data_IF_007172509160
#
_entry.id   IF_007172509160
#
_cell.length_a   1.000
_cell.length_b   1.000
_cell.length_c   1.000
_cell.angle_alpha   90.00
_cell.angle_beta   90.00
_cell.angle_gamma   90.00
#
_symmetry.space_group_name_H-M   'P 1'
#
loop_
_entity.id
_entity.type
_entity.pdbx_description
1 polymer ?
#
# COMPACT_ATOMS: atom_id res chain seq x y z
N UNK A 1 36.89 66.70 -4.11
CA UNK A 1 35.57 65.73 -2.81
C UNK A 1 34.51 65.16 -3.69
N UNK A 2 34.37 65.95 -4.64
CA UNK A 2 32.63 65.46 -4.92
C UNK A 2 32.53 64.40 -6.10
N UNK A 3 33.40 63.45 -6.70
CA UNK A 3 33.13 62.72 -7.61
C UNK A 3 33.55 61.67 -6.88
N UNK A 4 33.77 61.22 -5.45
CA UNK A 4 34.14 59.67 -5.05
C UNK A 4 32.60 59.87 -4.39
N UNK A 5 31.90 60.44 -3.77
CA UNK A 5 30.13 60.52 -3.19
C UNK A 5 29.10 60.07 -4.14
N UNK A 6 30.03 60.11 -5.31
CA UNK A 6 28.41 59.73 -6.90
C UNK A 6 28.87 58.23 -6.98
N UNK A 7 29.85 57.83 -7.52
CA UNK A 7 30.14 56.37 -7.55
C UNK A 7 29.70 55.04 -6.33
N UNK A 8 29.92 56.04 -4.96
CA UNK A 8 29.19 54.89 -4.16
C UNK A 8 27.53 55.06 -4.07
N UNK A 9 26.95 55.79 -4.59
CA UNK A 9 25.55 56.22 -4.59
C UNK A 9 25.10 55.35 -5.79
N UNK A 10 25.66 55.46 -6.54
CA UNK A 10 25.19 54.08 -7.61
C UNK A 10 25.77 52.95 -7.41
N UNK A 11 26.78 52.10 -6.77
CA UNK A 11 27.00 51.11 -6.66
C UNK A 11 25.89 50.81 -5.07
N UNK A 12 25.32 51.02 -4.24
CA UNK A 12 24.04 50.73 -3.35
C UNK A 12 23.16 50.75 -4.19
N UNK A 13 22.47 51.46 -4.64
CA UNK A 13 21.56 51.66 -6.35
C UNK A 13 21.50 50.25 -6.94
N UNK A 14 22.47 49.58 -7.09
CA UNK A 14 22.63 48.45 -8.39
C UNK A 14 22.55 47.04 -6.91
N UNK A 15 22.82 47.49 -6.01
CA UNK A 15 22.11 46.37 -5.09
C UNK A 15 20.60 45.88 -4.89
N UNK A 16 20.18 46.28 -4.53
CA UNK A 16 18.33 47.07 -4.21
C UNK A 16 17.64 46.12 -5.50
N UNK A 17 18.34 45.83 -6.84
CA UNK A 17 17.44 45.25 -7.70
C UNK A 17 17.55 43.99 -8.21
N UNK A 18 17.93 43.90 -7.16
CA UNK A 18 18.07 42.16 -7.18
C UNK A 18 16.99 40.84 -6.69
N UNK A 19 16.01 41.26 -6.47
CA UNK A 19 14.54 40.54 -5.96
C UNK A 19 13.74 40.86 -6.08
N UNK A 20 13.29 41.39 -7.82
CA UNK A 20 11.91 40.98 -8.40
C UNK A 20 11.77 39.54 -9.09
N UNK A 21 11.01 38.89 -7.95
CA UNK A 21 10.69 37.77 -8.26
C UNK A 21 9.46 38.24 -9.56
N UNK A 22 9.21 38.12 -10.87
CA UNK A 22 8.03 37.77 -11.65
C UNK A 22 7.29 36.55 -10.80
N UNK A 23 6.30 37.58 -9.96
CA UNK A 23 5.21 36.71 -9.40
C UNK A 23 4.41 36.08 -11.13
N UNK A 24 4.92 35.10 -11.35
CA UNK A 24 3.86 34.04 -12.40
C UNK A 24 3.08 33.60 -11.48
N UNK A 25 1.93 34.54 -11.98
CA UNK A 25 0.28 33.34 -11.33
C UNK A 25 0.49 32.36 -11.58
N UNK A 26 1.39 31.32 -11.52
CA UNK A 26 0.92 30.24 -11.08
C UNK A 26 -0.50 30.16 -10.40
N UNK A 27 -1.60 29.88 -11.51
CA UNK A 27 -3.07 29.31 -10.86
C UNK A 27 -2.70 28.51 -10.35
N UNK A 28 -2.69 28.62 -8.95
CA UNK A 28 -2.33 27.28 -8.34
C UNK A 28 -4.23 26.42 -8.61
N UNK A 29 -4.51 24.95 -9.66
CA UNK A 29 -4.87 24.40 -9.85
C UNK A 29 -5.66 24.40 -8.15
N UNK A 30 -7.03 24.83 -7.83
CA UNK A 30 -6.83 25.06 -6.78
C UNK A 30 -7.51 23.66 -6.23
N UNK A 31 -6.70 23.04 -5.13
CA UNK A 31 -6.60 21.85 -4.24
C UNK A 31 -7.85 21.54 -3.58
N UNK A 32 -8.79 22.53 -4.12
CA UNK A 32 -9.85 22.97 -2.96
C UNK A 32 -11.37 22.11 -2.88
N UNK A 33 -10.88 20.59 -3.62
CA UNK A 33 -12.03 19.49 -3.58
C UNK A 33 -11.41 18.46 -3.20
N UNK A 34 -10.03 18.10 -3.38
CA UNK A 34 -10.12 16.23 -2.58
C UNK A 34 -10.16 16.41 -0.97
N UNK A 35 -11.53 15.02 -1.13
CA UNK A 35 -11.84 15.10 -0.06
C UNK A 35 -11.10 14.46 1.01
N UNK A 36 -10.94 15.00 2.14
CA UNK A 36 -9.92 14.65 3.11
C UNK A 36 -10.93 13.52 3.81
N UNK A 37 -10.04 12.05 4.35
CA UNK A 37 -10.31 11.17 4.93
C UNK A 37 -10.66 11.77 6.66
N UNK A 38 -11.95 12.16 7.11
CA UNK A 38 -11.77 12.05 8.83
C UNK A 38 -10.91 11.14 9.39
N UNK A 39 -10.51 11.26 9.91
CA UNK A 39 -9.80 10.20 10.90
C UNK A 39 -10.99 9.52 11.75
N UNK A 40 -10.86 7.82 11.71
CA UNK A 40 -11.70 7.48 12.25
C UNK A 40 -11.65 7.27 14.45
N UNK A 41 -12.69 7.20 15.07
CA UNK A 41 -12.60 7.25 16.10
C UNK A 41 -11.61 5.95 17.01
N UNK A 42 -10.91 6.75 17.91
CA UNK A 42 -10.52 4.96 18.19
C UNK A 42 -10.71 3.59 18.81
N UNK A 43 -10.10 2.72 18.66
CA UNK A 43 -11.08 1.40 18.99
C UNK A 43 -10.20 1.04 20.36
N UNK A 44 -10.92 1.39 21.48
CA UNK A 44 -10.73 0.72 22.58
C UNK A 44 -10.18 -0.72 22.84
N UNK A 45 -11.30 -1.38 22.20
CA UNK A 45 -11.18 -3.11 21.92
C UNK A 45 -9.87 -3.26 21.53
N UNK A 46 -8.81 -2.81 20.75
CA UNK A 46 -7.71 -3.42 20.46
C UNK A 46 -6.97 -3.53 21.84
N UNK A 47 -6.98 -1.58 22.58
CA UNK A 47 -6.20 -1.57 23.77
C UNK A 47 -6.19 -2.46 24.72
N UNK A 48 -7.90 -2.75 24.90
CA UNK A 48 -7.93 -3.75 26.33
C UNK A 48 -7.56 -4.84 25.66
N UNK A 49 -7.73 -5.37 24.76
CA UNK A 49 -7.12 -6.64 23.97
C UNK A 49 -5.51 -6.97 24.19
N UNK A 50 -4.54 -6.08 23.31
CA UNK A 50 -3.29 -5.55 24.06
C UNK A 50 -2.98 -5.93 25.46
N UNK A 51 -3.96 -4.94 26.19
CA UNK A 51 -3.49 -5.58 28.17
C UNK A 51 -3.86 -6.81 28.33
N UNK A 52 -5.03 -7.21 27.74
CA UNK A 52 -5.49 -8.88 28.18
C UNK A 52 -4.14 -9.52 27.78
N UNK A 53 -3.83 -9.82 26.71
CA UNK A 53 -2.87 -10.43 25.92
C UNK A 53 -1.48 -10.27 26.90
N UNK A 54 -0.98 -8.89 27.31
CA UNK A 54 -0.24 -8.71 28.29
C UNK A 54 0.02 -9.67 29.22
N UNK A 55 -1.16 -9.42 29.99
CA UNK A 55 -1.09 -10.55 31.46
C UNK A 55 -1.07 -11.67 31.20
N UNK A 56 -1.85 -12.07 30.25
CA UNK A 56 -1.51 -13.65 29.98
C UNK A 56 -0.25 -14.01 29.69
N UNK A 57 0.39 -13.43 29.06
CA UNK A 57 2.00 -13.45 28.87
C UNK A 57 2.74 -13.70 30.07
N UNK A 58 2.36 -13.50 30.89
CA UNK A 58 3.06 -12.82 32.74
C UNK A 58 2.91 -14.39 33.31
N UNK A 59 1.90 -14.69 33.02
CA UNK A 59 1.54 -16.63 33.86
C UNK A 59 2.20 -17.40 33.49
N UNK A 60 2.33 -17.88 34.58
CA UNK A 60 3.39 -19.28 34.23
C UNK A 60 2.77 -20.19 34.17
N UNK A 61 1.75 -20.88 34.32
CA UNK A 61 0.84 -22.02 33.71
C UNK A 61 1.33 -22.08 32.07
N UNK A 62 0.92 -21.25 31.23
CA UNK A 62 1.13 -21.31 30.14
C UNK A 62 2.52 -21.69 29.40
N UNK A 63 2.36 -22.82 28.26
CA UNK A 63 3.37 -23.33 28.01
C UNK A 63 4.08 -22.66 26.43
N UNK A 64 5.35 -22.90 25.67
CA UNK A 64 6.00 -21.96 24.68
C UNK A 64 5.00 -22.09 23.48
N UNK A 65 4.28 -22.85 23.33
CA UNK A 65 3.43 -22.45 21.81
C UNK A 65 2.55 -21.55 22.75
N UNK A 66 1.77 -21.85 23.25
CA UNK A 66 0.69 -20.71 23.96
C UNK A 66 1.12 -19.48 23.61
N UNK A 67 2.65 -19.05 24.46
CA UNK A 67 2.90 -17.96 24.52
C UNK A 67 3.11 -17.15 23.22
N UNK A 68 3.82 -18.43 22.60
CA UNK A 68 4.22 -17.80 20.86
C UNK A 68 2.97 -17.32 20.04
N UNK A 69 1.26 -18.27 20.33
CA UNK A 69 0.47 -17.62 20.08
C UNK A 69 -0.18 -15.88 20.29
N UNK A 70 -0.02 -16.38 21.53
CA UNK A 70 -0.10 -15.33 22.41
C UNK A 70 0.65 -13.66 21.61
N UNK A 71 2.29 -13.88 21.44
CA UNK A 71 2.67 -12.92 21.01
C UNK A 71 2.20 -12.76 19.27
N UNK A 72 2.22 -14.12 18.99
CA UNK A 72 1.09 -13.82 17.21
C UNK A 72 0.50 -12.83 17.59
N UNK A 73 -0.57 -13.06 18.18
CA UNK A 73 -1.84 -12.54 18.76
C UNK A 73 -1.84 -10.91 19.00
N UNK A 74 -0.74 -10.78 19.91
CA UNK A 74 -0.60 -9.66 20.52
C UNK A 74 -0.36 -8.64 19.31
N UNK A 75 1.21 -9.48 18.54
CA UNK A 75 1.64 -8.37 17.56
C UNK A 75 0.73 -8.01 16.25
N UNK A 76 -0.31 -8.78 16.15
CA UNK A 76 -1.62 -8.48 15.32
C UNK A 76 -1.91 -6.90 15.40
N UNK A 77 -2.44 -6.90 16.99
CA UNK A 77 -3.20 -6.22 17.21
C UNK A 77 -2.37 -4.60 17.79
N UNK A 78 -0.69 -4.79 17.65
CA UNK A 78 0.39 -3.71 17.97
C UNK A 78 0.01 -2.97 16.39
N UNK A 79 0.06 -4.15 15.14
CA UNK A 79 0.24 -3.64 13.82
C UNK A 79 -1.22 -2.67 13.30
N UNK A 80 -2.57 -3.44 13.91
CA UNK A 80 -3.84 -2.43 13.60
C UNK A 80 -4.21 -1.24 14.12
N UNK A 81 -3.09 -0.92 15.25
CA UNK A 81 -2.92 0.36 16.20
C UNK A 81 -1.34 1.09 15.27
N UNK A 82 -0.56 0.61 14.80
CA UNK A 82 -0.06 1.77 14.09
C UNK A 82 1.90 1.01 15.31
N UNK A 83 1.72 0.27 15.99
CA UNK A 83 2.92 0.13 16.84
C UNK A 83 3.63 -1.15 16.21
N UNK A 84 4.28 -0.86 14.71
CA UNK A 84 4.74 -1.72 13.91
C UNK A 84 6.07 -2.41 14.54
N UNK A 85 6.74 -1.58 15.51
CA UNK A 85 7.94 -1.95 16.15
C UNK A 85 7.77 -2.90 17.06
N UNK A 86 7.04 -2.60 18.04
CA UNK A 86 6.63 -3.60 18.99
C UNK A 86 5.84 -5.09 18.63
N UNK A 87 4.94 -5.07 17.40
CA UNK A 87 4.17 -6.19 16.48
C UNK A 87 5.39 -6.93 16.11
N UNK A 88 6.64 -6.20 15.56
CA UNK A 88 7.93 -6.81 14.81
C UNK A 88 8.96 -7.70 15.90
N UNK A 89 8.93 -6.88 17.43
CA UNK A 89 9.44 -7.86 18.75
C UNK A 89 8.28 -8.74 18.62
N UNK A 90 7.05 -8.80 18.91
CA UNK A 90 6.00 -9.89 19.31
C UNK A 90 6.53 -11.08 18.44
N UNK A 91 6.48 -10.32 16.93
CA UNK A 91 6.43 -11.47 16.12
C UNK A 91 8.03 -12.53 16.25
N UNK A 92 8.52 -11.53 16.49
CA UNK A 92 10.42 -12.38 16.72
C UNK A 92 10.62 -13.30 17.53
N UNK A 93 9.85 -13.24 19.11
CA UNK A 93 9.35 -13.96 20.14
C UNK A 93 8.86 -14.95 20.26
N UNK A 94 7.39 -14.87 18.68
CA UNK A 94 6.93 -16.27 18.19
C UNK A 94 7.85 -16.81 17.78
N UNK A 95 8.85 -16.74 16.68
CA UNK A 95 9.02 -17.37 15.81
C UNK A 95 10.42 -18.38 17.02
N UNK A 96 11.39 -17.87 17.54
CA UNK A 96 11.86 -18.33 18.89
C UNK A 96 11.19 -19.15 19.47
N UNK A 97 10.02 -19.12 20.06
CA UNK A 97 8.94 -19.87 20.46
C UNK A 97 8.30 -21.20 20.10
N UNK A 98 8.12 -21.06 19.01
CA UNK A 98 7.31 -21.73 17.73
C UNK A 98 8.02 -21.68 16.50
N UNK A 99 9.17 -22.27 15.58
CA UNK A 99 9.65 -22.10 14.61
C UNK A 99 8.70 -22.24 13.10
N UNK A 100 7.39 -23.07 13.45
CA UNK A 100 6.87 -23.57 12.62
C UNK A 100 5.31 -22.99 12.53
N UNK A 101 5.42 -21.46 13.10
CA UNK A 101 4.46 -21.20 13.09
C UNK A 101 4.17 -20.21 11.20
N UNK A 102 3.80 -20.84 10.45
CA UNK A 102 3.95 -19.67 9.41
C UNK A 102 2.93 -18.01 9.41
N UNK A 103 2.09 -18.06 9.92
CA UNK A 103 1.58 -17.31 9.92
C UNK A 103 2.39 -15.74 10.53
N UNK A 104 3.35 -15.98 11.53
CA UNK A 104 4.28 -15.30 11.88
C UNK A 104 5.41 -14.48 10.64
N UNK A 105 5.85 -15.42 10.09
CA UNK A 105 7.18 -15.34 8.62
C UNK A 105 6.20 -14.48 8.09
N UNK A 106 5.06 -14.52 7.71
CA UNK A 106 3.85 -13.65 7.07
C UNK A 106 4.18 -12.43 7.13
N UNK A 107 3.85 -12.29 8.51
CA UNK A 107 3.40 -10.69 9.20
C UNK A 107 5.07 -10.54 8.84
N UNK A 108 6.45 -10.73 9.63
CA UNK A 108 7.29 -10.75 9.18
C UNK A 108 7.91 -10.19 8.02
N UNK A 109 7.82 -10.93 7.03
CA UNK A 109 7.48 -10.41 5.32
C UNK A 109 7.32 -9.17 5.18
N UNK A 110 6.05 -9.12 5.18
CA UNK A 110 5.29 -7.52 5.39
C UNK A 110 5.89 -6.44 6.28
N UNK A 111 6.43 -6.97 7.21
CA UNK A 111 7.48 -6.02 7.84
C UNK A 111 8.56 -5.55 7.01
N UNK A 112 9.37 -6.24 6.71
CA UNK A 112 10.41 -6.39 5.62
C UNK A 112 10.23 -5.84 4.22
N UNK A 113 9.08 -5.64 3.70
CA UNK A 113 8.39 -5.25 2.45
C UNK A 113 8.15 -3.67 2.86
N UNK A 114 7.71 -3.88 3.50
CA UNK A 114 7.63 -2.31 3.98
C UNK A 114 8.51 -1.14 4.43
N UNK A 115 9.62 -1.66 4.95
CA UNK A 115 10.83 -1.25 5.36
C UNK A 115 11.94 -1.60 3.90
N UNK A 116 11.30 -2.11 3.02
CA UNK A 116 12.24 -2.19 1.50
C UNK A 116 13.19 -3.15 1.95
N UNK A 117 13.07 -3.54 2.76
CA UNK A 117 14.32 -5.05 2.77
C UNK A 117 13.94 -6.12 2.17
N UNK A 118 13.69 -5.67 0.76
CA UNK A 118 13.04 -6.86 -0.23
C UNK A 118 13.93 -8.56 0.02
N UNK A 119 15.22 -8.61 -0.54
CA UNK A 119 15.83 -9.84 0.24
C UNK A 119 15.18 -10.20 1.51
N UNK A 120 15.29 -10.16 2.74
CA UNK A 120 14.66 -10.80 3.47
C UNK A 120 12.91 -11.06 3.50
N UNK A 121 12.18 -10.14 3.21
CA UNK A 121 10.78 -10.31 2.54
C UNK A 121 10.69 -11.44 2.07
N UNK A 122 11.49 -11.78 0.60
CA UNK A 122 11.81 -13.31 -0.02
C UNK A 122 11.69 -14.44 0.62
N UNK A 123 12.86 -14.07 1.73
CA UNK A 123 13.09 -15.12 2.64
C UNK A 123 12.16 -15.82 3.44
N UNK A 124 11.29 -14.39 4.03
CA UNK A 124 10.45 -15.01 4.91
C UNK A 124 9.05 -15.31 4.44
N UNK A 125 8.57 -14.88 3.41
CA UNK A 125 7.21 -15.46 2.40
C UNK A 125 7.64 -16.89 1.82
N UNK A 126 8.77 -17.25 1.49
CA UNK A 126 9.43 -18.29 1.41
C UNK A 126 9.17 -19.43 2.26
N UNK A 127 9.71 -18.74 3.86
CA UNK A 127 9.63 -20.03 4.84
C UNK A 127 8.41 -20.01 4.75
N UNK A 128 7.19 -19.20 5.05
CA UNK A 128 5.75 -19.26 4.99
C UNK A 128 5.02 -20.31 3.88
N UNK A 129 5.90 -20.92 2.75
CA UNK A 129 5.37 -21.64 1.92
C UNK A 129 6.06 -22.99 1.87
N UNK A 130 6.99 -23.03 2.30
CA UNK A 130 7.74 -23.98 3.08
C UNK A 130 7.19 -24.88 4.21
N UNK A 131 6.67 -24.16 4.98
CA UNK A 131 5.76 -24.29 5.95
C UNK A 131 3.69 -24.77 5.71
N UNK A 132 3.16 -24.26 4.97
CA UNK A 132 1.97 -23.68 4.72
C UNK A 132 2.00 -23.96 3.58
N UNK A 133 2.05 -24.81 2.73
CA UNK A 133 2.28 -24.20 0.76
C UNK A 133 0.55 -23.87 0.42
N UNK A 134 -0.43 -23.63 1.60
CA UNK A 134 -1.69 -23.30 1.01
C UNK A 134 -2.05 -21.67 1.85
N UNK A 135 -1.34 -21.52 2.50
CA UNK A 135 -1.45 -20.31 2.82
C UNK A 135 -2.00 -19.09 2.09
N UNK A 136 -3.51 -18.65 2.71
CA UNK A 136 -4.32 -18.71 1.85
C UNK A 136 -3.84 -17.09 1.12
N UNK A 137 -2.51 -15.70 1.71
CA UNK A 137 -1.80 -14.75 1.05
C UNK A 137 -0.64 -14.74 1.15
N UNK A 138 0.29 -15.96 1.12
CA UNK A 138 1.61 -15.76 0.83
C UNK A 138 2.06 -15.53 -0.52
N UNK A 139 1.31 -16.41 -1.59
CA UNK A 139 1.57 -16.13 -2.86
C UNK A 139 1.28 -14.20 -3.19
N UNK A 140 0.05 -13.78 -2.30
CA UNK A 140 -0.27 -11.90 -2.42
C UNK A 140 0.71 -11.41 -2.44
N UNK A 141 1.16 -11.68 -0.35
CA UNK A 141 2.20 -10.67 0.14
C UNK A 141 3.62 -11.14 -1.05
N UNK A 142 3.94 -12.37 -0.96
CA UNK A 142 4.98 -12.33 -2.00
C UNK A 142 5.01 -11.64 -2.95
N UNK A 143 4.06 -11.59 -3.98
CA UNK A 143 4.09 -11.19 -5.23
C UNK A 143 3.92 -9.65 -5.26
N UNK A 144 3.49 -8.92 -4.09
CA UNK A 144 3.66 -7.25 -3.78
C UNK A 144 4.89 -7.29 -3.53
N UNK A 145 5.35 -7.89 -2.55
CA UNK A 145 7.27 -7.81 -2.37
C UNK A 145 7.81 -7.92 -3.71
N UNK A 146 7.67 -8.86 -4.56
CA UNK A 146 8.54 -9.23 -5.99
C UNK A 146 7.80 -7.23 -6.62
N UNK A 147 6.83 -7.47 -6.67
CA UNK A 147 6.36 -6.10 -7.69
C UNK A 147 7.00 -4.73 -7.11
N UNK A 148 6.97 -4.53 -6.08
CA UNK A 148 8.13 -3.13 -5.43
C UNK A 148 9.79 -3.29 -5.27
N UNK A 149 10.35 -4.98 -5.32
CA UNK A 149 11.56 -4.99 -5.56
C UNK A 149 12.20 -4.85 -6.68
N UNK A 150 11.04 -4.90 -7.90
CA UNK A 150 11.64 -4.86 -9.18
C UNK A 150 12.09 -6.17 -10.14
N UNK A 151 11.12 -7.71 -9.53
CA UNK A 151 10.73 -8.30 -9.95
C UNK A 151 9.47 -8.43 -10.65
N UNK A 152 9.57 -7.84 -11.88
CA UNK A 152 7.69 -7.95 -11.98
C UNK A 152 7.74 -9.56 -12.79
N UNK A 153 8.40 -10.22 -13.51
CA UNK A 153 8.16 -11.28 -13.87
C UNK A 153 7.63 -12.68 -12.82
N UNK A 154 8.36 -12.64 -11.88
CA UNK A 154 8.23 -13.23 -10.45
C UNK A 154 6.74 -13.16 -9.93
N UNK A 155 6.74 -11.55 -9.53
CA UNK A 155 5.51 -10.95 -9.21
C UNK A 155 4.08 -11.47 -10.16
N UNK A 156 4.48 -11.87 -11.34
CA UNK A 156 3.29 -11.41 -12.08
C UNK A 156 3.25 -13.38 -11.59
N UNK A 157 3.38 -14.36 -11.65
CA UNK A 157 3.77 -15.49 -11.48
C UNK A 157 2.91 -15.78 -9.83
N UNK A 158 3.12 -15.27 -8.48
CA UNK A 158 2.81 -15.17 -7.62
C UNK A 158 1.32 -14.91 -7.57
N UNK A 159 1.07 -13.84 -8.23
CA UNK A 159 -0.35 -13.07 -8.37
C UNK A 159 -1.51 -13.89 -9.13
N UNK A 160 -0.55 -14.29 -9.96
CA UNK A 160 -1.77 -15.49 -11.07
C UNK A 160 -2.25 -15.96 -10.15
N UNK A 161 -1.22 -17.34 -9.46
CA UNK A 161 -1.46 -18.15 -8.58
C UNK A 161 -2.34 -17.67 -6.97
N UNK A 162 -1.89 -16.73 -7.12
CA UNK A 162 -3.09 -16.24 -6.19
C UNK A 162 -4.90 -15.74 -6.79
N UNK A 163 -4.47 -15.27 -7.98
CA UNK A 163 -6.12 -15.02 -8.79
C UNK A 163 -6.57 -16.14 -9.35
N UNK A 164 -6.10 -17.59 -9.73
CA UNK A 164 -6.72 -18.30 -9.86
C UNK A 164 -7.13 -19.52 -8.57
N UNK A 165 -7.06 -19.01 -7.18
CA UNK A 165 -8.08 -19.45 -5.83
C UNK A 165 -9.16 -18.75 -6.16
N UNK A 166 -9.16 -17.53 -6.70
CA UNK A 166 -10.75 -16.98 -6.68
C UNK A 166 -11.13 -16.08 -8.02
N UNK A 167 -10.64 -16.24 -9.11
CA UNK A 167 -10.88 -15.89 -10.43
C UNK A 167 -12.01 -14.39 -10.66
N UNK A 168 -13.00 -14.40 -9.83
CA UNK A 168 -13.98 -13.60 -9.83
C UNK A 168 -13.62 -12.58 -8.82
N UNK A 169 -12.50 -12.37 -8.26
CA UNK A 169 -11.89 -11.18 -7.21
C UNK A 169 -11.18 -9.87 -8.23
N UNK A 170 -11.80 -8.75 -8.09
CA UNK A 170 -11.39 -7.59 -8.68
C UNK A 170 -9.84 -7.21 -8.10
N UNK A 171 -9.69 -7.53 -7.35
CA UNK A 171 -8.78 -6.88 -6.64
C UNK A 171 -7.06 -7.67 -6.77
N UNK A 172 -7.72 -9.21 -7.06
CA UNK A 172 -6.86 -10.03 -7.22
C UNK A 172 -6.62 -9.99 -8.70
N UNK A 173 -6.87 -9.76 -9.69
CA UNK A 173 -7.20 -9.33 -11.19
C UNK A 173 -6.48 -8.15 -11.67
N UNK A 174 -6.75 -6.89 -10.64
CA UNK A 174 -5.82 -5.53 -10.75
C UNK A 174 -4.35 -5.87 -10.16
N UNK A 175 -4.05 -7.16 -9.16
CA UNK A 175 -2.77 -6.74 -9.11
C UNK A 175 -1.78 -7.83 -9.70
N UNK A 176 -2.42 -8.62 -10.86
CA UNK A 176 -1.99 -9.36 -11.85
C UNK A 176 -1.90 -8.83 -12.87
N UNK A 177 -3.01 -7.40 -13.40
CA UNK A 177 -2.32 -6.58 -14.11
C UNK A 177 -0.91 -5.80 -14.29
N UNK A 178 -1.24 -5.09 -12.53
CA UNK A 178 -0.11 -4.63 -12.23
C UNK A 178 0.90 -4.63 -12.40
N UNK A 179 1.34 -6.06 -11.60
CA UNK A 179 2.67 -6.63 -12.40
C UNK A 179 2.80 -6.83 -13.57
N UNK A 180 2.23 -7.13 -14.61
CA UNK A 180 1.82 -7.86 -16.14
C UNK A 180 2.29 -6.33 -16.92
N UNK A 181 1.64 -5.45 -16.56
CA UNK A 181 2.03 -4.42 -17.08
C UNK A 181 3.56 -3.68 -16.61
N UNK A 182 3.90 -3.77 -15.65
CA UNK A 182 5.67 -3.72 -15.72
C UNK A 182 6.65 -4.91 -16.96
N UNK A 183 6.06 -5.67 -17.22
CA UNK A 183 6.81 -6.48 -18.36
C UNK A 183 6.41 -6.17 -19.59
N UNK A 184 4.59 -6.37 -19.68
CA UNK A 184 3.99 -5.85 -21.35
C UNK A 184 3.01 -5.49 -20.84
N UNK A 185 2.72 -3.96 -20.84
CA UNK A 185 1.77 -3.02 -21.13
C UNK A 185 0.93 -3.74 -21.99
N UNK A 186 0.63 -4.17 -23.01
CA UNK A 186 -0.27 -4.13 -23.98
C UNK A 186 -0.63 -5.34 -23.82
N UNK A 187 0.06 -6.83 -23.65
CA UNK A 187 -0.23 -8.19 -23.19
C UNK A 187 -1.17 -8.20 -21.74
N UNK A 188 -0.77 -7.66 -21.03
CA UNK A 188 -1.38 -6.87 -19.46
C UNK A 188 -2.75 -6.58 -19.66
N UNK A 189 -3.00 -5.64 -20.61
CA UNK A 189 -4.58 -4.82 -20.84
C UNK A 189 -5.46 -5.89 -21.33
N UNK A 190 -5.01 -6.91 -22.68
CA UNK A 190 -5.95 -7.38 -23.17
C UNK A 190 -5.78 -8.39 -22.08
N UNK A 191 -5.05 -9.29 -21.09
CA UNK A 191 -5.29 -10.08 -20.07
C UNK A 191 -6.63 -9.91 -18.64
N UNK A 192 -6.26 -8.46 -18.68
CA UNK A 192 -7.57 -7.78 -17.99
C UNK A 192 -8.50 -7.43 -18.38
N UNK A 193 -8.52 -6.91 -19.91
CA UNK A 193 -9.79 -7.26 -20.18
C UNK A 193 -10.62 -8.45 -20.52
N UNK A 194 -9.79 -9.75 -20.59
CA UNK A 194 -10.22 -11.36 -20.72
C UNK A 194 -10.65 -11.38 -19.11
N UNK A 195 -10.23 -11.35 -18.09
CA UNK A 195 -10.14 -11.45 -16.52
C UNK A 195 -11.14 -10.56 -15.84
N UNK A 196 -11.81 -9.69 -16.87
CA UNK A 196 -12.69 -8.90 -16.31
C UNK A 196 -14.36 -9.40 -16.82
N UNK A 197 -14.08 -10.29 -17.39
CA UNK A 197 -15.26 -11.02 -17.59
C UNK A 197 -16.24 -11.80 -16.84
N UNK A 198 -15.32 -12.22 -15.50
CA UNK A 198 -15.29 -13.19 -14.62
C UNK A 198 -16.14 -12.21 -13.76
N UNK A 199 -16.32 -11.08 -13.63
CA UNK A 199 -16.35 -9.84 -12.09
C UNK A 199 -17.75 -9.62 -12.51
N UNK A 200 -18.15 -9.33 -11.15
CA UNK A 200 -19.91 -8.74 -10.99
C UNK A 200 -19.61 -7.36 -11.18
N UNK A 201 -20.38 -7.07 -12.67
CA UNK A 201 -20.29 -5.22 -12.30
C UNK A 201 -20.99 -4.14 -11.57
N UNK A 202 -21.60 -4.99 -10.40
CA UNK A 202 -22.32 -4.12 -8.90
C UNK A 202 -21.46 -4.11 -7.86
N UNK A 203 -20.29 -4.76 -8.23
CA UNK A 203 -19.26 -4.60 -6.81
C UNK A 203 -18.37 -3.08 -7.46
N UNK A 204 -17.97 -2.69 -6.11
CA UNK A 204 -17.20 -1.00 -5.71
C UNK A 204 -15.87 -1.69 -6.98
N UNK A 205 -15.26 -3.11 -6.09
CA UNK A 205 -13.79 -2.99 -6.86
C UNK A 205 -13.49 -3.58 -8.43
N UNK A 206 -14.72 -3.94 -9.21
CA UNK A 206 -14.98 -4.07 -10.58
C UNK A 206 -14.99 -2.41 -11.23
N UNK A 207 -15.67 -1.35 -10.28
CA UNK A 207 -14.90 -0.03 -10.95
C UNK A 207 -13.75 0.01 -11.25
N UNK A 208 -12.95 0.03 -10.01
CA UNK A 208 -11.34 0.16 -10.13
C UNK A 208 -10.99 -0.84 -11.88
N UNK A 209 -11.28 -1.71 -12.02
CA UNK A 209 -11.41 -2.41 -13.09
C UNK A 209 -11.95 -1.95 -14.39
N UNK A 210 -13.07 -1.52 -14.15
CA UNK A 210 -13.11 -0.61 -15.51
C UNK A 210 -12.49 0.90 -15.87
N UNK A 211 -12.04 1.77 -14.76
CA UNK A 211 -11.41 2.92 -14.68
C UNK A 211 -10.02 2.58 -15.53
N UNK A 212 -9.18 1.26 -15.35
CA UNK A 212 -7.94 0.60 -16.15
C UNK A 212 -8.35 0.16 -16.94
N UNK A 213 -9.74 -0.37 -17.48
CA UNK A 213 -9.87 -0.65 -19.14
C UNK A 213 -10.53 0.76 -19.85
N UNK A 214 -10.47 1.87 -19.19
CA UNK A 214 -10.51 3.41 -20.07
C UNK A 214 -12.11 2.99 -20.21
N UNK A 215 -13.40 2.34 -19.10
CA UNK A 215 -14.76 2.13 -19.53
C UNK A 215 -15.10 3.17 -18.50
N UNK A 216 -14.68 3.60 -17.66
CA UNK A 216 -14.67 5.09 -16.75
C UNK A 216 -13.81 6.02 -16.63
N UNK A 217 -13.96 7.45 -16.29
CA UNK A 217 -13.37 8.55 -16.47
C UNK A 217 -13.08 8.39 -15.32
N UNK A 218 -11.80 9.50 -14.86
CA UNK A 218 -11.58 9.57 -13.82
C UNK A 218 -12.59 10.14 -12.64
N UNK A 219 -13.18 10.91 -13.17
CA UNK A 219 -14.51 12.07 -12.40
C UNK A 219 -15.40 11.00 -12.45
N UNK A 220 -15.77 10.27 -13.05
CA UNK A 220 -16.76 9.52 -12.95
C UNK A 220 -16.91 8.56 -12.01
N UNK A 221 -15.96 7.88 -11.95
CA UNK A 221 -15.35 6.68 -11.04
C UNK A 221 -14.88 7.30 -9.47
N UNK A 222 -14.75 8.72 -9.03
CA UNK A 222 -14.21 9.51 -8.02
C UNK A 222 -15.99 9.73 -7.64
N UNK A 223 -17.38 10.24 -8.66
CA UNK A 223 -18.20 10.56 -8.00
C UNK A 223 -18.81 9.02 -7.53
N UNK A 224 -18.55 7.48 -7.74
CA UNK A 224 -19.17 6.29 -7.15
C UNK A 224 -18.54 6.24 -5.89
N UNK A 225 -17.43 7.01 -5.38
CA UNK A 225 -17.02 6.73 -4.11
C UNK A 225 -18.08 6.57 -3.18
N UNK A 226 -19.12 7.52 -3.50
CA UNK A 226 -20.67 7.51 -2.11
C UNK A 226 -21.18 6.87 -2.00
N UNK A 227 -21.35 5.87 -3.62
CA UNK A 227 -22.69 5.06 -3.69
C UNK A 227 -22.99 3.74 -3.01
N UNK A 228 -23.82 3.63 -2.35
CA UNK A 228 -24.20 2.43 -1.45
C UNK A 228 -23.38 2.26 -0.10
N UNK A 229 -22.57 3.57 -0.11
CA UNK A 229 -21.58 3.30 1.55
C UNK A 229 -22.76 4.12 2.17
N UNK A 230 -22.15 2.82 3.19
CA UNK A 230 -23.40 2.84 4.66
C UNK A 230 -22.73 3.69 6.08
N UNK A 231 -21.76 3.95 5.90
CA UNK A 231 -21.30 4.69 6.82
C UNK A 231 -19.50 5.35 6.66
N UNK A 232 -19.43 6.53 7.84
CA UNK A 232 -17.92 7.32 7.17
C UNK A 232 -16.70 6.41 7.13
N UNK A 233 -16.90 5.06 8.35
CA UNK A 233 -16.13 3.86 7.54
C UNK A 233 -15.50 3.35 6.29
N UNK A 234 -16.90 3.04 5.64
CA UNK A 234 -17.07 2.27 4.26
C UNK A 234 -16.37 3.18 3.36
N UNK A 235 -16.56 4.74 3.50
CA UNK A 235 -16.43 5.60 2.61
C UNK A 235 -14.89 6.03 3.06
N UNK A 236 -14.09 6.14 3.58
CA UNK A 236 -12.83 6.17 3.83
C UNK A 236 -12.20 4.91 3.27
N UNK A 237 -12.25 3.88 3.74
CA UNK A 237 -11.80 2.66 3.11
C UNK A 237 -12.20 2.91 1.65
N UNK A 238 -13.15 3.26 0.93
CA UNK A 238 -12.92 3.58 -0.37
C UNK A 238 -12.43 4.70 -1.13
N UNK A 239 -12.24 5.75 -0.75
CA UNK A 239 -11.85 6.80 -0.81
C UNK A 239 -9.80 6.19 -1.05
N UNK A 240 -9.53 5.95 0.43
CA UNK A 240 -8.05 5.26 0.23
C UNK A 240 -7.63 4.51 -0.73
N UNK A 241 -9.01 3.25 -1.30
CA UNK A 241 -8.58 2.37 -2.13
C UNK A 241 -8.60 3.17 -3.60
N UNK A 242 -9.62 4.03 -3.49
CA UNK A 242 -9.41 5.43 -4.64
C UNK A 242 -7.99 5.66 -5.31
N UNK A 243 -7.81 6.70 -4.32
CA UNK A 243 -6.35 7.46 -4.59
C UNK A 243 -5.23 6.29 -4.96
N UNK A 244 -5.13 4.89 -4.04
CA UNK A 244 -4.16 3.74 -4.18
C UNK A 244 -4.00 3.73 -5.21
N UNK A 245 -5.32 3.18 -6.07
CA UNK A 245 -5.21 2.90 -7.32
C UNK A 245 -5.16 3.86 -8.13
N UNK A 246 -5.83 5.23 -8.53
CA UNK A 246 -5.42 6.40 -8.71
C UNK A 246 -3.65 6.84 -9.27
N UNK A 247 -3.05 6.49 -8.18
CA UNK A 247 -1.62 6.61 -8.34
C UNK A 247 -1.44 5.91 -8.70
N UNK A 248 -1.29 4.43 -8.83
CA UNK A 248 -0.53 3.27 -9.34
C UNK A 248 -0.47 3.46 -10.63
N UNK A 249 -2.54 3.98 -11.24
CA UNK A 249 -2.89 4.01 -13.11
C UNK A 249 -1.75 4.93 -13.18
N UNK A 250 -1.68 6.23 -12.76
CA UNK A 250 -0.63 7.44 -13.57
C UNK A 250 0.89 7.20 -13.55
N UNK A 251 1.64 6.30 -12.38
CA UNK A 251 2.72 5.31 -12.63
C UNK A 251 3.15 4.67 -13.59
N UNK A 252 1.87 3.97 -14.06
CA UNK A 252 1.95 2.98 -15.32
C UNK A 252 1.57 4.14 -16.81
N UNK A 253 0.86 5.14 -16.62
CA UNK A 253 1.20 5.84 -18.00
C UNK A 253 2.21 6.62 -18.09
N UNK A 254 2.66 7.31 -16.66
CA UNK A 254 4.31 8.03 -16.90
C UNK A 254 4.87 6.96 -17.06
N UNK A 255 5.49 5.94 -16.97
CA UNK A 255 6.80 4.82 -17.64
C UNK A 255 6.23 4.72 -18.73
N UNK A 256 4.85 4.34 -19.74
CA UNK A 256 4.89 4.12 -21.00
C UNK A 256 5.34 5.51 -21.46
N UNK A 257 4.98 6.33 -21.20
CA UNK A 257 5.27 7.46 -22.20
C UNK A 257 6.65 8.03 -21.78
N UNK A 258 7.98 7.72 -20.30
CA UNK A 258 9.40 7.86 -21.16
C UNK A 258 9.60 6.60 -21.58
N UNK A 259 9.67 5.56 -21.65
CA UNK A 259 10.00 4.57 -22.81
C UNK A 259 9.24 4.91 -24.12
N UNK A 260 8.63 5.59 -24.24
CA UNK A 260 8.44 5.87 -25.86
C UNK A 260 9.49 6.97 -26.69
#
# INVERSE_FOLDING_TARGET
>A
MKLKSFLLASVVAMTLAGCQTTSEKQTAKSVANVPLGVPLAPNYRNEIEIARYSELLLSPEINNDQKAELFLRRGRLYDSVGLSTLARIDFNRAVQLKPDLASVYNFLGIHHTLTQDFGKAYEMFDAVLELDEDHQYAYLNRGIALYYGGRPELSSQDLEAFLARSPADAYRVMWVYLAQAKVDANAAYEQLKANSQALNPDEWSTQLVQLYLGQLTETQFLAQITEGVAGQQQYAERLCEAYFYLVLIDNIYFNIIILK
#
